data_IF_030400232369
#
_entry.id   IF_030400232369
#
_cell.length_a   1.000
_cell.length_b   1.000
_cell.length_c   1.000
_cell.angle_alpha   90.00
_cell.angle_beta   90.00
_cell.angle_gamma   90.00
#
_symmetry.space_group_name_H-M   'P 1'
#
loop_
_entity.id
_entity.type
_entity.pdbx_description
1 polymer ?
#
# COMPACT_ATOMS: atom_id res chain seq x y z
N UNK A 1 1.71 -19.82 20.09
CA UNK A 1 0.53 -19.67 18.50
C UNK A 1 0.79 -18.50 18.98
N UNK A 2 1.22 -17.60 17.64
CA UNK A 2 1.38 -15.96 17.91
C UNK A 2 -0.31 -16.31 16.44
N UNK A 3 -0.83 -15.27 17.52
CA UNK A 3 -2.26 -14.90 16.98
C UNK A 3 -2.10 -13.55 15.99
N UNK A 4 -1.69 -14.30 14.94
CA UNK A 4 -1.29 -13.44 13.72
C UNK A 4 -2.67 -13.15 13.21
N UNK A 5 -3.42 -12.34 13.82
CA UNK A 5 -4.99 -11.70 13.08
C UNK A 5 -3.74 -10.85 12.11
N UNK A 6 -4.63 -10.98 10.98
CA UNK A 6 -4.31 -10.11 9.76
C UNK A 6 -4.36 -8.74 10.03
N UNK A 7 -3.52 -7.84 9.54
CA UNK A 7 -3.43 -6.24 9.76
C UNK A 7 -4.56 -5.98 9.40
N UNK A 8 -5.02 -6.50 8.21
CA UNK A 8 -6.23 -5.82 7.33
C UNK A 8 -7.37 -7.35 7.21
N UNK A 9 -8.43 -6.79 7.24
CA UNK A 9 -9.31 -8.00 7.14
C UNK A 9 -9.28 -8.44 5.41
N UNK A 10 -9.64 -9.49 5.14
CA UNK A 10 -10.03 -10.20 3.84
C UNK A 10 -10.80 -9.06 2.73
N UNK A 11 -10.29 -8.93 1.51
CA UNK A 11 -11.03 -8.31 0.55
C UNK A 11 -12.56 -8.76 0.83
N UNK A 12 -13.60 -7.54 0.87
CA UNK A 12 -14.68 -8.01 0.78
C UNK A 12 -15.11 -7.68 -1.07
N UNK A 13 -15.52 -8.36 -1.50
CA UNK A 13 -15.39 -8.24 -2.88
C UNK A 13 -14.73 -8.55 -3.84
N UNK A 14 -14.43 -8.68 -5.36
CA UNK A 14 -13.41 -8.30 -6.20
C UNK A 14 -12.11 -7.59 -6.09
N UNK A 15 -12.11 -6.64 -5.02
CA UNK A 15 -11.15 -5.58 -4.18
C UNK A 15 -9.98 -6.02 -3.44
N UNK A 16 -9.26 -6.82 -4.77
CA UNK A 16 -7.94 -7.95 -4.61
C UNK A 16 -6.46 -6.83 -4.03
N UNK A 17 -6.64 -5.38 -4.06
CA UNK A 17 -5.80 -4.60 -4.50
C UNK A 17 -5.96 -3.25 -3.39
N UNK A 18 -4.87 -2.91 -2.59
CA UNK A 18 -4.53 -2.19 -1.56
C UNK A 18 -3.26 -0.88 -2.22
N UNK A 19 -3.39 0.25 -1.69
CA UNK A 19 -2.45 1.21 -1.45
C UNK A 19 -2.28 1.14 0.24
N UNK A 20 -1.05 0.95 0.76
CA UNK A 20 -0.51 1.15 2.37
C UNK A 20 0.21 2.60 1.95
N UNK A 21 -0.30 3.47 2.72
CA UNK A 21 0.07 4.99 3.60
C UNK A 21 0.48 4.38 4.81
N UNK A 22 2.07 4.81 4.92
CA UNK A 22 2.49 4.79 6.42
C UNK A 22 2.77 5.82 6.69
N UNK A 23 3.24 6.09 7.95
CA UNK A 23 3.95 7.76 8.56
C UNK A 23 4.02 7.68 9.92
N UNK A 24 4.43 9.27 10.48
CA UNK A 24 4.74 8.74 12.19
C UNK A 24 3.58 8.62 12.66
N UNK A 25 3.39 7.61 13.58
CA UNK A 25 1.96 7.34 14.03
C UNK A 25 1.29 6.35 13.34
N UNK A 26 1.38 6.84 11.81
CA UNK A 26 0.18 5.96 11.17
C UNK A 26 0.00 5.03 10.09
N UNK A 27 -0.83 3.80 9.95
CA UNK A 27 -0.33 2.97 8.81
C UNK A 27 -2.00 2.74 8.43
N UNK A 28 -2.08 3.37 7.17
CA UNK A 28 -3.32 3.19 6.96
C UNK A 28 -3.85 2.79 5.16
N UNK A 29 -4.64 2.07 4.53
CA UNK A 29 -4.56 1.04 3.47
C UNK A 29 -6.32 1.99 2.98
N UNK A 30 -6.16 2.08 1.13
CA UNK A 30 -6.42 2.49 0.76
C UNK A 30 -7.17 1.46 -0.59
N UNK A 31 -8.45 1.26 -0.57
CA UNK A 31 -8.89 -0.39 -1.49
C UNK A 31 -8.94 0.51 -2.89
N UNK A 32 -8.87 -0.53 -3.68
CA UNK A 32 -8.56 -0.24 -5.21
C UNK A 32 -9.23 -1.53 -6.26
N UNK A 33 -9.82 -0.78 -7.14
CA UNK A 33 -10.60 -2.00 -7.97
C UNK A 33 -9.95 -3.42 -8.65
N UNK A 34 -8.61 -2.72 -9.19
CA UNK A 34 -7.48 -3.11 -9.62
C UNK A 34 -6.88 -2.83 -9.68
N UNK A 35 -5.11 -3.54 -10.36
CA UNK A 35 -3.62 -3.04 -10.10
C UNK A 35 -3.45 -1.67 -10.44
N UNK A 36 -3.58 -1.11 -11.84
CA UNK A 36 -3.65 -0.10 -12.62
C UNK A 36 -3.98 1.03 -11.87
N UNK A 37 -5.12 0.83 -11.01
CA UNK A 37 -5.67 2.06 -10.30
C UNK A 37 -5.16 1.96 -9.19
N UNK A 38 -4.46 1.44 -8.34
CA UNK A 38 -3.68 1.20 -7.10
C UNK A 38 -2.35 1.69 -7.63
N UNK A 39 -1.41 1.52 -8.75
CA UNK A 39 0.08 1.88 -8.77
C UNK A 39 -0.54 3.50 -9.44
N UNK A 40 -1.80 3.62 -10.09
CA UNK A 40 -1.76 5.06 -10.21
C UNK A 40 -1.54 6.19 -9.16
N UNK A 41 -2.78 5.85 -8.51
CA UNK A 41 -2.56 6.54 -7.10
C UNK A 41 -1.30 6.78 -5.78
N UNK A 42 -0.85 4.97 -6.02
CA UNK A 42 0.62 5.21 -4.94
C UNK A 42 1.82 5.91 -5.54
N UNK A 43 2.36 5.47 -7.20
CA UNK A 43 2.80 6.90 -7.66
C UNK A 43 2.49 7.92 -7.40
N UNK A 44 1.16 8.80 -7.28
CA UNK A 44 0.80 9.73 -7.42
C UNK A 44 1.03 10.75 -5.86
N UNK A 45 0.86 9.48 -4.81
CA UNK A 45 1.33 9.69 -3.51
C UNK A 45 2.43 9.83 -3.25
N UNK A 46 3.16 8.95 -4.06
CA UNK A 46 5.05 9.22 -3.38
C UNK A 46 5.39 9.93 -4.52
N UNK A 47 5.06 10.77 -5.26
CA UNK A 47 5.54 11.98 -5.59
C UNK A 47 5.27 13.20 -4.95
N UNK A 48 4.05 13.37 -4.74
CA UNK A 48 3.64 14.65 -3.31
C UNK A 48 4.03 14.33 -2.32
N UNK A 49 4.45 13.43 -1.62
CA UNK A 49 5.01 12.69 -0.27
C UNK A 49 6.89 13.20 -0.47
N UNK A 50 7.29 12.94 -1.59
CA UNK A 50 8.81 13.46 -2.15
C UNK A 50 8.96 14.66 -1.99
N UNK A 51 7.74 15.43 -2.45
CA UNK A 51 7.99 17.21 -2.30
C UNK A 51 7.96 17.63 -0.83
N UNK A 52 7.46 17.08 0.03
CA UNK A 52 6.80 17.52 1.19
C UNK A 52 5.38 17.47 1.33
N UNK A 53 4.57 17.27 0.13
CA UNK A 53 3.42 18.10 -0.03
C UNK A 53 2.37 16.72 1.37
N UNK A 54 1.53 17.25 1.80
CA UNK A 54 0.80 16.56 2.30
C UNK A 54 -0.57 15.61 1.37
N UNK A 55 -0.58 13.71 1.50
CA UNK A 55 -1.19 12.93 0.83
C UNK A 55 -2.81 13.08 1.23
N UNK A 56 -3.11 12.83 -0.29
CA UNK A 56 -5.11 12.73 0.60
C UNK A 56 -5.28 11.10 0.01
N UNK A 57 -5.99 10.68 0.76
CA UNK A 57 -6.69 9.30 0.21
C UNK A 57 -7.90 8.64 1.53
N UNK A 58 -8.53 7.86 1.27
CA UNK A 58 -9.59 7.51 1.14
C UNK A 58 -9.69 6.12 2.49
N UNK A 59 -10.08 6.01 3.32
CA UNK A 59 -9.84 4.75 4.83
C UNK A 59 -10.87 4.32 4.75
N UNK A 60 -11.30 3.80 6.29
CA UNK A 60 -12.25 3.14 6.80
C UNK A 60 -13.41 4.42 6.91
N UNK A 61 -12.64 5.14 7.37
CA UNK A 61 -13.79 6.54 8.27
C UNK A 61 -14.31 7.13 7.68
N UNK A 62 -13.04 8.22 6.17
CA UNK A 62 -13.24 8.41 5.48
C UNK A 62 -12.23 9.64 4.39
N UNK A 63 -12.12 9.96 3.89
CA UNK A 63 -11.40 11.14 3.38
C UNK A 63 -10.28 11.72 4.50
N UNK A 64 -8.85 11.75 4.30
CA UNK A 64 -8.15 11.90 5.85
C UNK A 64 -6.88 12.26 4.08
N UNK A 65 -6.00 13.69 5.34
CA UNK A 65 -4.83 14.60 4.87
C UNK A 65 -3.80 14.12 5.64
N UNK A 66 -2.23 13.71 5.18
CA UNK A 66 -1.63 13.26 5.78
C UNK A 66 -0.26 13.53 4.95
N UNK A 67 1.09 13.96 5.69
CA UNK A 67 2.16 13.67 5.78
C UNK A 67 2.87 11.86 5.73
N UNK A 68 3.04 11.69 4.64
CA UNK A 68 3.31 10.26 3.90
C UNK A 68 4.63 9.97 4.37
N UNK A 69 5.24 9.30 4.93
CA UNK A 69 6.69 8.32 4.78
C UNK A 69 6.60 7.05 3.94
N UNK A 70 5.72 6.56 3.99
CA UNK A 70 5.98 5.39 3.37
C UNK A 70 4.54 4.95 2.17
N UNK A 71 4.45 4.35 0.89
CA UNK A 71 3.79 3.54 -0.08
C UNK A 71 4.22 1.99 -0.55
N UNK A 72 3.34 1.47 -0.45
CA UNK A 72 3.31 -0.09 -0.49
C UNK A 72 2.02 -0.39 -1.30
N UNK A 73 2.27 -0.56 -2.55
CA UNK A 73 1.27 -1.79 -3.51
C UNK A 73 1.10 -3.33 -2.01
N UNK A 74 -0.24 -3.25 -1.76
CA UNK A 74 -0.23 -4.74 -1.68
C UNK A 74 -1.84 -5.15 -2.37
N UNK A 75 -1.63 -6.88 -3.36
CA UNK A 75 -2.55 -7.74 -3.21
C UNK A 75 -3.00 -8.63 -2.62
N UNK A 76 -4.01 -8.98 -2.90
CA UNK A 76 -4.20 -10.32 -2.04
C UNK A 76 -3.93 -11.63 -1.97
N UNK A 77 -3.61 -12.43 -1.15
CA UNK A 77 -2.54 -13.55 -1.82
C UNK A 77 -4.08 -14.92 -0.81
N UNK A 78 -4.50 -15.14 -2.22
CA UNK A 78 -5.23 -16.28 -1.76
C UNK A 78 -4.72 -17.73 -1.33
N UNK A 79 -3.61 -18.30 -1.44
CA UNK A 79 -2.64 -19.35 -1.06
C UNK A 79 -2.27 -18.87 -0.09
N UNK A 80 -2.14 -17.79 0.89
CA UNK A 80 -1.67 -17.87 2.39
C UNK A 80 -2.81 -17.33 2.99
N UNK A 81 -3.70 -16.38 2.59
CA UNK A 81 -4.83 -16.05 2.86
C UNK A 81 -4.60 -13.95 3.91
N UNK A 82 -3.59 -13.50 2.78
CA UNK A 82 -3.05 -12.34 3.39
C UNK A 82 -2.81 -11.21 2.40
N UNK A 83 -2.51 -10.21 2.86
CA UNK A 83 -2.14 -9.16 1.83
C UNK A 83 -0.52 -9.06 2.05
N UNK A 84 0.20 -9.44 0.58
CA UNK A 84 1.25 -9.37 0.16
C UNK A 84 2.01 -7.83 -0.29
N UNK A 85 2.97 -7.78 -0.06
CA UNK A 85 3.14 -6.65 -1.47
C UNK A 85 3.68 -7.08 -2.45
N UNK A 86 2.97 -6.35 -3.46
CA UNK A 86 3.05 -6.53 -4.96
C UNK A 86 4.21 -5.86 -5.36
N UNK A 87 4.82 -4.82 -4.58
CA UNK A 87 5.90 -3.84 -5.45
C UNK A 87 6.79 -3.53 -3.98
N UNK A 88 8.32 -3.13 -4.56
CA UNK A 88 8.64 -2.72 -3.61
C UNK A 88 8.03 -1.27 -2.96
N UNK A 89 8.29 -1.23 -1.43
CA UNK A 89 7.80 -0.07 -1.22
C UNK A 89 8.36 1.77 -1.25
N UNK A 90 8.17 2.69 -1.62
CA UNK A 90 8.47 4.00 -1.51
C UNK A 90 8.63 4.22 -0.27
N UNK A 91 9.46 5.14 0.46
CA UNK A 91 10.54 5.76 1.67
C UNK A 91 10.69 6.69 1.42
N UNK A 92 10.25 7.87 1.87
CA UNK A 92 10.72 8.76 2.12
C UNK A 92 12.01 9.02 2.10
N UNK A 93 12.70 8.18 3.65
CA UNK A 93 13.93 8.43 4.05
C UNK A 93 14.94 7.67 3.28
N UNK A 94 14.30 6.45 2.31
CA UNK A 94 15.47 5.84 1.71
C UNK A 94 15.01 5.37 0.32
N UNK A 95 14.75 6.29 -0.83
CA UNK A 95 13.69 6.40 -2.03
C UNK A 95 14.74 5.49 -2.95
N UNK A 96 14.15 4.39 -3.05
CA UNK A 96 14.76 3.29 -3.82
C UNK A 96 14.46 3.57 -5.28
N UNK A 97 15.31 3.48 -6.38
CA UNK A 97 15.33 3.50 -7.42
C UNK A 97 14.30 2.80 -8.69
N UNK A 98 13.85 1.47 -7.82
CA UNK A 98 13.06 0.22 -8.09
C UNK A 98 11.55 0.67 -6.79
N UNK A 99 11.34 1.33 -6.42
CA UNK A 99 10.31 2.29 -5.53
C UNK A 99 9.34 1.95 -6.48
N UNK A 100 8.07 1.33 -6.39
CA UNK A 100 7.03 1.19 -6.59
C UNK A 100 7.08 0.13 -8.35
N UNK A 101 8.06 -0.64 -8.35
CA UNK A 101 7.81 -1.82 -9.70
C UNK A 101 7.81 -3.40 -8.66
N UNK A 102 6.89 -3.94 -9.62
CA UNK A 102 6.54 -5.01 -9.38
C UNK A 102 7.46 -6.10 -8.77
N UNK A 103 7.76 -6.57 -7.69
CA UNK A 103 8.48 -7.56 -7.14
C UNK A 103 8.44 -8.85 -8.34
N UNK A 104 9.51 -9.04 -8.31
CA UNK A 104 9.76 -10.72 -8.93
C UNK A 104 8.27 -11.74 -8.76
N UNK A 105 8.34 -12.76 -9.74
CA UNK A 105 6.87 -13.26 -9.75
C UNK A 105 6.95 -14.68 -8.38
N UNK A 106 8.49 -14.86 -8.50
CA UNK A 106 8.92 -15.95 -7.51
C UNK A 106 9.12 -15.47 -5.99
N UNK A 107 9.49 -14.12 -5.79
CA UNK A 107 9.55 -13.72 -4.61
C UNK A 107 8.89 -14.10 -3.13
N UNK A 108 7.86 -14.63 -3.36
CA UNK A 108 7.29 -15.00 -2.16
C UNK A 108 7.24 -16.61 -1.72
N UNK A 109 7.96 -17.42 -2.95
CA UNK A 109 7.70 -18.66 -3.11
C UNK A 109 8.71 -19.21 -1.76
#
# INVERSE_FOLDING_TARGET
MTDSHPLYPAPADDARWRVLYEGSGFSMAETHPNEDAAYTVARAAAERAATGEQVSFVNRTGPVLKTVLGVSILHWSDEVGDWRHHAWSWRDNAPSPDALTPLPADFWN
#
